data_IF_734789667788
#
_entry.id   IF_734789667788
#
_cell.length_a   1.000
_cell.length_b   1.000
_cell.length_c   1.000
_cell.angle_alpha   90.00
_cell.angle_beta   90.00
_cell.angle_gamma   90.00
#
_symmetry.space_group_name_H-M   'P 1'
#
loop_
_entity.id
_entity.type
_entity.pdbx_description
1 polymer ?
#
# COMPACT_ATOMS: atom_id res chain seq x y z
N UNK A 1 54.25 8.01 -45.89
CA UNK A 1 53.27 7.56 -44.76
C UNK A 1 52.83 8.49 -44.68
N UNK A 2 52.17 9.49 -45.09
CA UNK A 2 50.92 10.30 -45.42
C UNK A 2 49.27 9.65 -44.68
N UNK A 3 48.91 8.33 -46.02
CA UNK A 3 47.34 8.44 -45.65
C UNK A 3 47.36 7.88 -44.94
N UNK A 4 47.60 6.97 -43.90
CA UNK A 4 47.26 6.53 -42.78
C UNK A 4 46.77 7.19 -41.37
N UNK A 5 47.34 8.87 -41.83
CA UNK A 5 46.98 9.78 -40.35
C UNK A 5 45.38 10.25 -40.68
N UNK A 6 45.35 10.64 -42.05
CA UNK A 6 43.78 10.96 -42.48
C UNK A 6 43.22 10.07 -41.80
N UNK A 7 43.12 8.57 -42.23
CA UNK A 7 41.75 7.38 -41.81
C UNK A 7 42.21 7.78 -40.57
N UNK A 8 43.34 7.88 -39.40
CA UNK A 8 43.07 8.00 -37.76
C UNK A 8 41.94 9.29 -37.44
N UNK A 9 42.45 10.85 -38.68
CA UNK A 9 41.08 11.74 -37.77
C UNK A 9 39.91 11.28 -38.88
N UNK A 10 39.36 10.63 -39.80
CA UNK A 10 38.21 10.18 -40.12
C UNK A 10 37.26 9.27 -39.14
N UNK A 11 38.13 8.23 -38.27
CA UNK A 11 37.76 7.36 -37.47
C UNK A 11 37.38 8.21 -36.00
N UNK A 12 38.21 9.18 -35.89
CA UNK A 12 37.85 9.58 -35.00
C UNK A 12 36.65 10.85 -34.71
N UNK A 13 36.49 11.22 -35.93
CA UNK A 13 35.42 12.21 -36.27
C UNK A 13 34.01 11.24 -35.97
N UNK A 14 33.95 9.87 -36.40
CA UNK A 14 32.65 9.02 -36.24
C UNK A 14 32.47 8.30 -34.90
N UNK A 15 33.18 8.44 -33.84
CA UNK A 15 32.89 7.94 -32.95
C UNK A 15 32.23 9.23 -31.45
N UNK A 16 32.82 10.62 -32.45
CA UNK A 16 32.15 11.47 -31.49
C UNK A 16 30.57 11.43 -31.68
N UNK A 17 29.74 10.73 -32.31
CA UNK A 17 28.35 10.70 -32.52
C UNK A 17 27.46 9.98 -31.36
N UNK A 18 28.29 9.01 -31.00
CA UNK A 18 27.71 7.94 -30.11
C UNK A 18 28.00 8.13 -28.46
N UNK A 19 27.66 9.29 -28.02
CA UNK A 19 27.37 9.51 -26.32
C UNK A 19 25.65 9.23 -26.66
N UNK A 20 25.09 9.06 -25.79
CA UNK A 20 23.82 9.16 -25.66
C UNK A 20 23.51 10.59 -24.85
N UNK A 21 22.56 11.42 -25.02
CA UNK A 21 22.93 12.73 -24.79
C UNK A 21 21.42 11.94 -23.81
N UNK A 22 21.92 12.44 -22.61
CA UNK A 22 20.63 12.19 -21.39
C UNK A 22 19.56 13.32 -22.05
N UNK A 23 18.94 13.35 -21.64
CA UNK A 23 18.15 14.52 -22.02
C UNK A 23 18.54 15.11 -20.37
N UNK A 24 18.09 16.88 -20.68
CA UNK A 24 18.26 17.76 -19.86
C UNK A 24 17.13 17.13 -19.02
N UNK A 25 17.40 17.53 -17.58
CA UNK A 25 16.40 17.92 -17.04
C UNK A 25 15.57 18.63 -16.97
N UNK A 26 14.90 19.14 -17.95
CA UNK A 26 13.86 20.59 -17.97
C UNK A 26 13.28 20.40 -16.76
N UNK A 27 13.33 21.09 -15.31
CA UNK A 27 12.32 21.15 -14.96
C UNK A 27 11.51 22.73 -15.62
N UNK A 28 10.46 21.85 -16.13
CA UNK A 28 9.97 23.01 -17.50
C UNK A 28 8.79 24.00 -15.54
N UNK A 29 9.64 25.24 -15.33
CA UNK A 29 8.60 26.03 -15.10
C UNK A 29 8.28 26.77 -16.10
N UNK A 30 6.96 25.96 -16.71
CA UNK A 30 5.82 26.42 -17.34
C UNK A 30 5.62 27.98 -17.04
N UNK A 31 6.56 29.41 -17.25
CA UNK A 31 5.91 30.81 -17.83
C UNK A 31 4.81 30.41 -18.78
N UNK A 32 3.48 30.04 -18.36
CA UNK A 32 2.38 29.80 -19.51
C UNK A 32 1.09 30.28 -19.01
N UNK A 33 0.50 31.48 -19.27
CA UNK A 33 -0.81 31.79 -19.53
C UNK A 33 -1.75 31.62 -17.78
N UNK A 34 -1.94 32.39 -17.07
CA UNK A 34 -3.15 32.89 -15.73
C UNK A 34 -4.08 32.55 -16.55
N UNK A 35 -4.59 31.00 -17.00
CA UNK A 35 -5.78 30.20 -16.22
C UNK A 35 -5.70 29.24 -16.13
N UNK A 36 -5.51 29.62 -14.47
CA UNK A 36 -5.24 27.97 -13.49
C UNK A 36 -6.31 27.38 -13.33
N UNK A 37 -7.23 26.63 -14.69
CA UNK A 37 -7.84 25.46 -14.44
C UNK A 37 -7.26 24.33 -13.42
N UNK A 38 -7.58 23.90 -12.28
CA UNK A 38 -6.68 22.61 -12.21
C UNK A 38 -7.55 21.68 -12.86
N UNK A 39 -6.00 20.98 -12.74
CA UNK A 39 -5.51 19.68 -13.58
C UNK A 39 -6.75 18.67 -12.47
N UNK A 40 -8.04 17.99 -13.03
CA UNK A 40 -8.39 16.80 -12.28
C UNK A 40 -8.20 15.77 -12.52
N UNK A 41 -6.91 15.03 -11.48
CA UNK A 41 -6.62 13.59 -11.45
C UNK A 41 -7.94 12.70 -11.90
N UNK A 42 -7.63 11.88 -12.76
CA UNK A 42 -8.78 10.94 -13.69
C UNK A 42 -9.24 9.93 -12.09
N UNK A 43 -10.13 9.20 -11.89
CA UNK A 43 -10.57 8.28 -11.07
C UNK A 43 -10.19 7.32 -10.74
N UNK A 44 -9.65 6.60 -12.26
CA UNK A 44 -8.91 5.13 -12.16
C UNK A 44 -7.44 5.36 -11.67
N UNK A 45 -6.95 6.87 -11.72
CA UNK A 45 -5.89 7.05 -11.56
C UNK A 45 -5.48 7.14 -10.23
N UNK A 46 -6.49 7.95 -9.13
CA UNK A 46 -7.21 8.19 -7.98
C UNK A 46 -6.80 6.63 -7.61
N UNK A 47 -7.50 6.28 -8.14
CA UNK A 47 -8.67 4.49 -7.59
C UNK A 47 -6.54 3.73 -7.52
N UNK A 48 -5.78 3.47 -8.31
CA UNK A 48 -4.89 3.02 -8.60
C UNK A 48 -3.32 3.61 -7.76
N UNK A 49 -3.50 5.30 -7.70
CA UNK A 49 -2.29 5.33 -6.79
C UNK A 49 -2.71 4.87 -5.10
N UNK A 50 -3.97 4.76 -5.05
CA UNK A 50 -4.52 4.71 -3.37
C UNK A 50 -4.39 3.32 -2.93
N UNK A 51 -4.77 2.40 -3.92
CA UNK A 51 -5.02 0.62 -4.18
C UNK A 51 -3.89 0.46 -3.19
N UNK A 52 -4.09 -0.74 -2.63
CA UNK A 52 -3.20 -1.46 -1.92
C UNK A 52 -1.13 -1.92 -2.72
N UNK A 53 -0.83 -1.34 -1.96
CA UNK A 53 1.05 -1.56 -2.42
C UNK A 53 2.01 -1.33 -1.59
N UNK A 54 2.88 -1.45 -1.99
CA UNK A 54 4.08 -1.42 -0.77
C UNK A 54 4.67 -0.22 -1.30
N UNK A 55 4.23 0.98 -0.77
CA UNK A 55 4.89 1.98 -0.70
C UNK A 55 6.47 2.58 0.40
N UNK A 56 6.91 3.51 0.04
CA UNK A 56 7.87 4.08 0.58
C UNK A 56 7.38 5.00 2.24
N UNK A 57 7.56 4.63 3.40
CA UNK A 57 7.41 5.01 4.52
C UNK A 57 8.48 5.53 5.42
N UNK A 58 8.74 6.96 6.14
CA UNK A 58 9.38 6.78 6.99
C UNK A 58 9.09 6.52 7.96
N UNK A 59 9.83 5.48 9.15
CA UNK A 59 9.09 4.78 10.38
C UNK A 59 10.41 5.03 11.40
N UNK A 60 10.00 5.69 12.54
CA UNK A 60 10.87 6.08 14.19
C UNK A 60 11.29 4.90 14.15
N UNK A 61 12.15 4.85 14.72
CA UNK A 61 13.69 3.84 14.62
C UNK A 61 13.10 3.09 16.19
N UNK A 62 12.69 4.32 16.89
CA UNK A 62 12.36 3.59 18.54
C UNK A 62 10.87 2.95 18.96
N UNK A 63 10.21 3.08 18.07
CA UNK A 63 8.86 2.52 17.13
C UNK A 63 8.58 0.64 17.21
N UNK A 64 10.08 0.40 16.10
CA UNK A 64 10.50 -0.81 16.04
C UNK A 64 11.37 -1.46 16.82
N UNK A 65 12.00 -0.56 17.29
CA UNK A 65 13.14 -1.39 18.43
C UNK A 65 12.62 -0.83 20.19
N UNK A 66 11.55 -1.08 20.36
CA UNK A 66 11.42 -0.30 21.70
C UNK A 66 12.07 -0.41 23.06
N UNK A 67 12.66 -1.44 22.86
CA UNK A 67 14.43 -1.78 23.65
C UNK A 67 15.17 -0.92 23.72
N UNK A 68 15.43 0.01 23.11
CA UNK A 68 16.75 0.61 22.50
C UNK A 68 16.18 2.17 22.96
N UNK A 69 15.06 2.74 23.76
CA UNK A 69 14.17 3.82 24.15
C UNK A 69 15.11 4.46 24.69
N UNK A 70 16.78 3.71 25.66
CA UNK A 70 17.34 4.99 26.03
C UNK A 70 18.44 5.93 25.00
N UNK A 71 18.45 5.48 24.07
CA UNK A 71 19.51 5.84 23.03
C UNK A 71 18.55 6.67 21.91
N UNK A 72 19.56 7.86 21.45
CA UNK A 72 19.35 8.74 20.72
C UNK A 72 19.79 7.92 19.01
N UNK A 73 19.07 8.00 17.96
CA UNK A 73 19.37 8.17 16.68
C UNK A 73 19.90 9.02 16.06
N UNK A 74 20.35 9.27 15.39
CA UNK A 74 20.58 9.64 13.67
C UNK A 74 20.77 9.13 12.36
N UNK A 75 20.07 8.98 11.75
CA UNK A 75 18.76 10.04 11.37
C UNK A 75 18.29 9.31 13.02
N UNK A 76 16.63 9.77 13.36
CA UNK A 76 15.85 9.53 14.04
C UNK A 76 14.51 8.23 13.74
N UNK A 77 14.52 8.90 12.02
CA UNK A 77 13.72 7.81 11.28
C UNK A 77 14.28 6.83 9.94
N UNK A 78 13.72 5.78 9.38
CA UNK A 78 14.72 5.41 8.36
C UNK A 78 12.85 5.19 7.26
N UNK A 79 13.81 4.94 6.24
CA UNK A 79 13.47 5.02 4.85
C UNK A 79 12.81 3.27 4.52
N UNK A 80 11.38 2.65 4.64
CA UNK A 80 10.71 1.37 4.49
C UNK A 80 9.96 1.38 3.74
N UNK A 81 9.82 0.50 2.94
CA UNK A 81 8.52 -0.24 2.39
C UNK A 81 7.78 -0.78 3.63
N UNK A 82 6.64 -0.08 3.58
CA UNK A 82 5.30 -0.45 4.47
C UNK A 82 3.98 -1.13 3.35
N UNK A 83 3.06 -1.67 3.81
CA UNK A 83 2.08 -1.84 2.64
C UNK A 83 1.08 -1.07 3.23
N UNK A 84 0.40 -0.21 2.49
CA UNK A 84 -0.30 0.86 2.65
C UNK A 84 -1.51 1.63 1.61
N UNK A 85 -2.52 1.93 1.23
CA UNK A 85 -3.74 2.01 0.93
C UNK A 85 -5.03 1.47 1.31
N UNK A 86 -5.94 1.89 0.16
CA UNK A 86 -7.25 0.96 0.32
C UNK A 86 -7.86 -0.28 -0.62
N UNK A 87 -8.67 -0.95 0.23
CA UNK A 87 -8.89 -2.10 -0.55
C UNK A 87 -10.18 -2.31 -1.20
N UNK A 88 -10.78 -0.76 -1.45
CA UNK A 88 -11.96 -1.11 -1.71
C UNK A 88 -13.13 -1.36 -0.83
N UNK A 89 -12.97 -2.31 -0.15
CA UNK A 89 -13.83 -2.81 0.90
C UNK A 89 -13.59 -2.88 2.45
N UNK A 90 -14.23 -2.21 3.48
CA UNK A 90 -14.47 -1.70 4.58
C UNK A 90 -14.07 -3.21 5.35
N UNK A 91 -14.22 -4.48 4.78
CA UNK A 91 -14.36 -5.85 5.34
C UNK A 91 -12.59 -6.29 4.95
N UNK A 92 -11.98 -5.73 4.66
CA UNK A 92 -10.96 -6.02 3.78
C UNK A 92 -9.47 -4.48 4.43
N UNK A 93 -8.11 -5.75 4.93
CA UNK A 93 -7.43 -5.20 5.34
C UNK A 93 -5.98 -4.70 4.49
N UNK A 94 -5.34 -3.97 4.04
CA UNK A 94 -4.18 -3.84 3.34
C UNK A 94 -2.90 -4.81 4.35
N UNK A 95 -2.44 -6.04 3.92
CA UNK A 95 -1.79 -6.47 4.96
C UNK A 95 -0.37 -6.96 4.14
N UNK A 96 0.59 -7.23 4.66
CA UNK A 96 1.97 -7.73 3.81
C UNK A 96 1.31 -8.91 3.69
N UNK A 97 2.25 -10.08 2.58
CA UNK A 97 1.93 -11.45 2.29
C UNK A 97 3.42 -11.91 1.95
N UNK A 98 4.13 -11.20 1.92
CA UNK A 98 5.77 -10.94 1.76
C UNK A 98 7.02 -10.12 2.49
N UNK A 99 7.76 -10.49 2.95
CA UNK A 99 8.45 -9.58 3.61
C UNK A 99 10.13 -9.95 3.96
N UNK A 100 11.05 -8.85 3.72
CA UNK A 100 12.61 -8.72 3.51
C UNK A 100 13.10 -8.39 4.53
N UNK A 101 14.35 -8.38 5.00
CA UNK A 101 15.14 -7.76 6.02
C UNK A 101 15.95 -6.90 5.40
N UNK A 102 16.18 -5.57 5.53
CA UNK A 102 17.37 -4.43 5.52
C UNK A 102 17.87 -3.76 6.47
N UNK A 103 19.32 -4.39 5.99
CA UNK A 103 20.33 -3.57 7.23
C UNK A 103 20.48 -2.35 6.65
N UNK A 104 20.51 -1.22 7.82
CA UNK A 104 21.10 -0.05 7.88
C UNK A 104 22.08 0.42 8.56
N UNK A 105 22.67 0.87 8.43
CA UNK A 105 23.89 1.92 9.41
C UNK A 105 23.47 3.26 9.75
N UNK A 106 23.55 3.31 11.16
CA UNK A 106 22.87 4.61 12.45
C UNK A 106 24.25 4.91 13.26
N UNK A 107 23.53 6.11 13.23
CA UNK A 107 24.59 6.92 14.38
C UNK A 107 23.93 6.42 15.68
N UNK A 108 24.07 6.40 16.42
CA UNK A 108 23.94 5.65 17.46
C UNK A 108 24.77 6.89 18.80
N UNK A 109 23.91 7.65 19.38
CA UNK A 109 24.35 8.26 20.99
C UNK A 109 23.64 8.25 22.23
N UNK A 110 24.60 7.97 23.10
CA UNK A 110 24.08 7.47 24.37
C UNK A 110 24.98 9.06 24.99
N UNK A 111 24.15 9.05 26.32
CA UNK A 111 24.71 10.48 27.36
C UNK A 111 26.04 9.61 28.24
N UNK A 112 27.26 10.15 27.50
CA UNK A 112 28.36 9.93 29.07
C UNK A 112 29.49 9.21 27.40
N UNK A 113 28.64 8.22 26.52
CA UNK A 113 29.85 7.53 25.82
C UNK A 113 30.18 8.52 24.55
N UNK A 114 30.91 8.55 23.37
CA UNK A 114 31.09 8.62 22.42
C UNK A 114 30.30 8.34 21.01
N UNK A 115 29.61 8.59 20.30
CA UNK A 115 28.22 8.49 18.92
C UNK A 115 29.69 7.32 18.35
N UNK A 116 28.58 6.50 18.07
CA UNK A 116 29.08 5.07 17.37
C UNK A 116 27.91 4.63 15.88
N UNK A 117 28.72 4.33 15.07
CA UNK A 117 27.97 2.95 14.22
C UNK A 117 27.23 2.26 14.71
N UNK A 118 25.67 1.76 14.17
CA UNK A 118 25.55 0.53 14.49
C UNK A 118 24.72 0.08 13.07
N UNK A 119 24.72 -0.83 13.12
CA UNK A 119 23.46 -1.69 12.05
C UNK A 119 22.37 -2.42 12.49
N UNK A 120 21.17 -1.76 12.14
CA UNK A 120 19.90 -2.48 12.72
C UNK A 120 19.19 -2.92 11.23
N UNK A 121 18.52 -3.97 11.79
CA UNK A 121 17.48 -4.53 10.56
C UNK A 121 16.68 -4.33 10.69
N UNK A 122 16.28 -3.96 9.80
CA UNK A 122 14.48 -3.76 9.95
C UNK A 122 13.68 -4.51 8.86
N UNK A 123 12.37 -5.08 8.90
CA UNK A 123 11.83 -5.26 8.16
C UNK A 123 10.64 -4.48 6.95
N UNK A 124 10.79 -5.09 5.70
CA UNK A 124 10.17 -4.58 4.74
C UNK A 124 9.39 -5.17 3.89
N UNK A 125 8.02 -4.86 3.83
CA UNK A 125 7.16 -5.01 3.10
C UNK A 125 7.15 -5.67 1.32
N UNK A 126 7.56 -6.42 0.58
CA UNK A 126 7.86 -6.35 -0.37
C UNK A 126 6.66 -6.96 -1.57
N UNK A 127 5.23 -7.37 -0.61
CA UNK A 127 4.13 -7.52 -1.41
C UNK A 127 3.08 -7.15 -0.60
N UNK A 128 2.29 -7.04 -1.06
CA UNK A 128 0.87 -6.72 -0.31
C UNK A 128 -0.36 -7.19 -0.83
N UNK A 129 -1.25 -7.36 0.14
CA UNK A 129 -2.35 -8.19 -0.41
C UNK A 129 -3.95 -7.17 0.35
N UNK A 130 -4.52 -7.40 -0.37
CA UNK A 130 -6.19 -6.94 0.25
C UNK A 130 -6.78 -8.88 1.20
N UNK A 131 -6.88 -8.28 2.16
CA UNK A 131 -6.98 -9.74 3.07
C UNK A 131 -7.86 -9.62 4.22
N UNK A 132 -9.21 -9.94 4.41
CA UNK A 132 -10.02 -9.99 5.20
C UNK A 132 -9.25 -10.41 6.81
N UNK A 133 -9.48 -9.33 7.71
CA UNK A 133 -9.16 -9.25 9.09
C UNK A 133 -9.72 -10.64 9.59
N UNK A 134 -8.93 -11.64 10.54
CA UNK A 134 -9.62 -12.52 11.61
C UNK A 134 -10.32 -12.43 12.49
N UNK A 135 -10.97 -11.13 12.56
CA UNK A 135 -11.54 -10.92 13.61
C UNK A 135 -13.37 -11.10 13.47
N UNK A 136 -13.24 -10.47 11.71
CA UNK A 136 -14.80 -10.86 11.37
C UNK A 136 -15.39 -11.80 10.86
N UNK A 137 -14.89 -12.57 11.34
CA UNK A 137 -15.13 -13.98 10.34
C UNK A 137 -16.02 -14.30 11.78
N UNK A 138 -17.42 -13.63 11.83
CA UNK A 138 -18.66 -14.43 12.68
C UNK A 138 -18.46 -15.83 11.94
N UNK A 139 -18.53 -16.90 13.23
CA UNK A 139 -18.86 -18.22 12.47
C UNK A 139 -20.70 -18.37 11.71
N UNK A 140 -20.37 -18.30 10.74
CA UNK A 140 -22.04 -18.70 10.51
C UNK A 140 -22.41 -19.84 11.00
N UNK A 141 -23.15 -20.00 12.11
CA UNK A 141 -23.61 -21.26 12.55
C UNK A 141 -24.39 -22.07 11.63
N UNK A 142 -23.78 -23.34 10.87
CA UNK A 142 -24.31 -23.46 10.13
C UNK A 142 -25.61 -23.96 10.28
N UNK A 143 -26.53 -23.63 9.98
CA UNK A 143 -27.94 -23.97 10.63
C UNK A 143 -28.11 -25.53 9.97
N UNK A 144 -28.05 -26.47 11.06
CA UNK A 144 -28.58 -27.91 11.05
C UNK A 144 -29.22 -28.00 10.00
N UNK A 145 -29.37 -28.66 8.57
CA UNK A 145 -30.81 -28.62 7.98
C UNK A 145 -30.81 -30.04 7.47
N UNK A 146 -31.84 -30.57 8.88
CA UNK A 146 -31.94 -32.16 8.57
C UNK A 146 -33.56 -32.28 9.74
N UNK A 147 -34.35 -32.74 9.76
CA UNK A 147 -34.75 -34.10 8.92
C UNK A 147 -36.13 -34.38 9.45
N UNK A 148 -37.15 -33.96 8.57
CA UNK A 148 -38.64 -34.54 9.36
C UNK A 148 -38.89 -35.85 9.87
N UNK A 149 -40.62 -35.51 10.21
CA UNK A 149 -41.24 -36.67 10.23
C UNK A 149 -41.66 -36.74 11.59
N UNK A 150 -42.93 -36.78 12.27
CA UNK A 150 -44.13 -37.40 11.78
C UNK A 150 -45.49 -37.15 12.32
N UNK A 151 -46.57 -37.02 12.00
CA UNK A 151 -48.27 -37.53 11.63
C UNK A 151 -48.89 -37.49 12.61
N UNK A 152 -49.45 -36.96 13.74
CA UNK A 152 -50.88 -37.79 14.21
C UNK A 152 -52.02 -36.32 14.65
N UNK A 153 -53.32 -35.79 13.75
CA UNK A 153 -54.26 -36.58 14.06
C UNK A 153 -55.44 -35.50 14.70
N UNK A 154 -56.38 -35.14 14.23
CA UNK A 154 -57.84 -34.62 14.55
C UNK A 154 -58.26 -33.57 15.84
N UNK A 155 -59.07 -32.82 15.89
CA UNK A 155 -60.46 -32.53 15.90
C UNK A 155 -60.76 -31.13 15.56
N UNK A 156 -61.37 -30.62 14.88
CA UNK A 156 -62.93 -30.19 14.89
C UNK A 156 -63.57 -28.68 15.28
N UNK A 157 -63.67 -27.97 14.66
CA UNK A 157 -64.50 -27.19 13.94
C UNK A 157 -64.90 -26.14 15.06
N UNK A 158 -64.85 -24.68 14.86
CA UNK A 158 -66.12 -23.57 15.33
C UNK A 158 -65.54 -22.65 14.55
N UNK A 159 -66.77 -22.48 13.55
CA UNK A 159 -66.98 -20.92 12.90
C UNK A 159 -66.67 -20.01 13.88
N UNK A 160 -66.22 -18.66 12.87
CA UNK A 160 -67.00 -17.00 13.09
C UNK A 160 -66.29 -16.37 12.10
N UNK A 161 -67.07 -16.18 10.89
CA UNK A 161 -67.01 -15.23 10.01
C UNK A 161 -66.90 -13.77 11.45
N UNK A 162 -66.61 -12.94 11.41
CA UNK A 162 -67.04 -11.44 10.94
C UNK A 162 -65.48 -10.35 10.86
N UNK A 163 -65.73 -9.06 9.93
CA UNK A 163 -65.13 -7.83 9.66
C UNK A 163 -63.83 -7.73 9.24
N UNK A 164 -63.40 -7.09 8.99
CA UNK A 164 -63.76 -6.00 7.97
C UNK A 164 -62.78 -5.38 7.45
N UNK A 165 -62.71 -4.64 6.64
CA UNK A 165 -61.86 -3.92 5.66
C UNK A 165 -61.71 -2.33 6.97
N UNK A 166 -59.99 -2.45 6.57
CA UNK A 166 -58.87 -0.97 6.30
C UNK A 166 -57.73 -1.16 5.91
N UNK A 167 -57.81 -0.47 5.05
CA UNK A 167 -56.59 0.36 4.77
C UNK A 167 -57.03 1.87 4.96
N UNK A 168 -56.20 2.50 4.95
CA UNK A 168 -54.92 3.10 4.85
C UNK A 168 -53.49 3.48 5.15
N UNK A 169 -52.21 3.80 4.60
CA UNK A 169 -51.67 5.27 4.79
C UNK A 169 -50.54 5.13 6.19
N UNK A 170 -49.10 4.86 6.13
CA UNK A 170 -48.22 5.86 6.19
C UNK A 170 -47.23 5.52 5.53
#
# INVERSE_FOLDING_TARGET
MPAMRLFTCFLQLLAGLALPTLPPQQWALSAGNSSSEVEVVPFQEVWGRSYCRALERLVDIVSEYPSEVEHIFSPSCVSLLRCTGCCGDEDLHCMPVETVNVTMQLLKIRSGDPPSYVELTFSQHVRCECRPLWGKMKPERRRPKGRGKRKREKQRHTDCHLCGNTVPRR
#
